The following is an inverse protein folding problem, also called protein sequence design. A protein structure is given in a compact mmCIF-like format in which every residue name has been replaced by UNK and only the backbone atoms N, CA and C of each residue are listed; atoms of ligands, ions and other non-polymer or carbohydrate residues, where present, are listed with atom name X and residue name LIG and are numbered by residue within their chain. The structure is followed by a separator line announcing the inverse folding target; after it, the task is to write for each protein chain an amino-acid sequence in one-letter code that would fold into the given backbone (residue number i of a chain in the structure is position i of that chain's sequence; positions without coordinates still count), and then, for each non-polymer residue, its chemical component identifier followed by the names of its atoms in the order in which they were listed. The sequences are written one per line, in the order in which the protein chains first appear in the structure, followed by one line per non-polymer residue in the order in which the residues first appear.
data_IF_665476282205
#
_entry.id   IF_665476282205
#
_cell.length_a   1.000
_cell.length_b   1.000
_cell.length_c   1.000
_cell.angle_alpha   90.00
_cell.angle_beta   90.00
_cell.angle_gamma   90.00
#
_symmetry.space_group_name_H-M   'P 1'
#
loop_
_entity.id
_entity.type
_entity.pdbx_description
1 polymer ?
#
# COMPACT_ATOMS: atom_id res chain seq x y z
N UNK A 1 -51.66 -0.58 28.06
CA UNK A 1 -50.34 -0.71 27.79
C UNK A 1 -49.89 -1.80 26.82
N UNK A 2 -49.94 -1.21 25.55
CA UNK A 2 -49.78 -1.82 24.69
C UNK A 2 -48.16 -2.33 24.15
N UNK A 3 -47.25 -3.43 24.22
CA UNK A 3 -45.92 -3.51 23.50
C UNK A 3 -46.39 -3.79 22.41
N UNK A 4 -46.11 -3.39 21.67
CA UNK A 4 -45.94 -3.65 20.05
C UNK A 4 -44.55 -4.22 19.73
N UNK A 5 -44.84 -5.84 19.68
CA UNK A 5 -43.95 -6.35 19.24
C UNK A 5 -42.98 -6.15 18.14
N UNK A 6 -42.44 -5.52 17.54
CA UNK A 6 -41.63 -5.39 16.31
C UNK A 6 -41.03 -6.16 15.85
N UNK A 7 -41.10 -7.62 15.28
CA UNK A 7 -40.32 -8.25 14.20
C UNK A 7 -39.26 -7.23 13.88
N UNK A 8 -38.40 -7.26 14.10
CA UNK A 8 -36.87 -7.11 13.46
C UNK A 8 -36.85 -8.16 12.46
N UNK A 9 -37.28 -8.00 11.39
CA UNK A 9 -36.48 -8.90 10.10
C UNK A 9 -35.24 -8.94 10.52
N UNK A 10 -34.31 -9.32 10.52
CA UNK A 10 -32.51 -9.03 10.71
C UNK A 10 -32.75 -9.77 9.25
N UNK A 11 -32.13 -8.73 8.77
CA UNK A 11 -31.26 -8.70 7.02
C UNK A 11 -31.00 -10.44 6.73
N UNK A 12 -31.21 -10.66 5.33
CA UNK A 12 -31.07 -12.17 4.94
C UNK A 12 -29.29 -11.82 4.70
N UNK A 13 -29.05 -12.88 4.44
CA UNK A 13 -27.59 -12.97 4.20
C UNK A 13 -27.53 -12.63 2.64
N UNK A 14 -26.66 -12.25 2.12
CA UNK A 14 -25.97 -11.58 0.36
C UNK A 14 -26.03 -13.26 0.06
N UNK A 15 -26.71 -13.51 -1.35
CA UNK A 15 -26.51 -14.28 -2.22
C UNK A 15 -24.67 -14.84 -3.07
N UNK A 16 -24.68 -15.81 -2.73
CA UNK A 16 -23.29 -15.95 -3.32
C UNK A 16 -23.23 -14.56 -4.79
N UNK A 17 -24.23 -14.64 -5.81
CA UNK A 17 -24.12 -13.71 -6.97
C UNK A 17 -24.20 -12.52 -6.52
N UNK A 18 -24.26 -11.72 -5.48
CA UNK A 18 -24.57 -10.25 -5.03
C UNK A 18 -23.06 -10.28 -4.53
N UNK A 19 -22.39 -11.26 -3.75
CA UNK A 19 -21.22 -11.32 -3.48
C UNK A 19 -20.20 -11.56 -4.29
N UNK A 20 -20.28 -11.63 -5.60
CA UNK A 20 -19.63 -11.57 -6.79
C UNK A 20 -19.61 -10.50 -7.33
N UNK A 21 -21.07 -9.90 -7.66
CA UNK A 21 -21.04 -8.46 -8.14
C UNK A 21 -20.41 -7.65 -7.22
N UNK A 22 -20.93 -7.34 -6.34
CA UNK A 22 -20.05 -6.84 -5.34
C UNK A 22 -18.43 -6.81 -5.12
N UNK A 23 -17.86 -7.64 -5.48
CA UNK A 23 -16.66 -7.62 -5.36
C UNK A 23 -16.06 -7.18 -6.75
N UNK A 24 -16.73 -7.62 -7.90
CA UNK A 24 -16.53 -7.14 -9.19
C UNK A 24 -16.47 -5.69 -8.96
N UNK A 25 -17.87 -5.00 -8.59
CA UNK A 25 -17.66 -3.42 -8.52
C UNK A 25 -16.78 -2.49 -7.73
N UNK A 26 -16.59 -3.60 -6.53
CA UNK A 26 -15.10 -3.17 -5.75
C UNK A 26 -14.46 -3.11 -6.46
N UNK A 27 -13.90 -3.98 -7.56
CA UNK A 27 -12.66 -4.24 -7.92
C UNK A 27 -12.21 -3.10 -8.97
N UNK A 28 -13.13 -2.65 -9.83
CA UNK A 28 -13.33 -1.73 -10.71
C UNK A 28 -12.97 -0.22 -10.47
N UNK A 29 -13.74 -0.24 -8.89
CA UNK A 29 -14.01 1.03 -8.18
C UNK A 29 -12.58 1.13 -7.85
N UNK A 30 -11.63 0.15 -7.39
CA UNK A 30 -10.80 0.30 -6.76
C UNK A 30 -9.76 0.51 -7.65
N UNK A 31 -9.66 -0.15 -8.82
CA UNK A 31 -9.09 0.08 -10.23
C UNK A 31 -8.78 1.58 -10.90
N UNK A 32 -10.09 2.09 -10.67
CA UNK A 32 -10.22 3.34 -11.07
C UNK A 32 -9.95 4.43 -10.29
N UNK A 33 -9.66 4.69 -9.18
CA UNK A 33 -9.28 4.87 -8.08
C UNK A 33 -7.50 5.26 -8.08
N UNK A 34 -7.16 4.04 -8.39
CA UNK A 34 -5.45 3.96 -8.63
C UNK A 34 -5.10 4.38 -9.49
N UNK A 35 -6.15 4.37 -10.75
CA UNK A 35 -5.45 4.82 -11.48
C UNK A 35 -5.47 6.79 -11.91
N UNK A 36 -6.79 7.03 -10.87
CA UNK A 36 -6.83 8.36 -10.53
C UNK A 36 -5.21 9.07 -9.65
N UNK A 37 -4.67 8.18 -8.68
CA UNK A 37 -4.21 8.16 -7.38
C UNK A 37 -3.22 8.86 -8.49
N UNK A 38 -2.61 7.69 -9.30
CA UNK A 38 -1.17 7.56 -10.08
C UNK A 38 -1.09 8.88 -10.65
N UNK A 39 -1.85 9.89 -10.59
CA UNK A 39 -2.10 11.12 -11.59
C UNK A 39 -1.34 11.94 -10.69
N UNK A 40 -0.94 11.90 -9.95
CA UNK A 40 -0.45 12.73 -8.45
C UNK A 40 0.68 13.23 -9.16
N UNK A 41 0.94 15.22 -8.89
CA UNK A 41 2.12 15.35 -9.70
C UNK A 41 3.29 14.95 -8.64
N UNK A 42 2.99 14.80 -7.05
CA UNK A 42 3.95 14.33 -6.08
C UNK A 42 4.03 13.06 -6.99
N UNK A 43 5.92 12.36 -6.87
CA UNK A 43 6.00 10.99 -6.96
C UNK A 43 5.47 10.10 -5.84
N UNK A 44 4.88 9.25 -6.43
CA UNK A 44 4.55 8.35 -5.36
C UNK A 44 5.05 6.82 -5.70
N UNK A 45 4.66 6.18 -4.65
CA UNK A 45 5.96 4.95 -4.18
C UNK A 45 5.05 3.34 -3.65
N UNK A 46 4.59 2.84 -5.00
CA UNK A 46 3.44 1.85 -4.32
C UNK A 46 4.41 0.58 -3.63
N UNK A 47 3.68 0.02 -2.21
CA UNK A 47 4.19 -1.30 -2.09
C UNK A 47 3.00 -2.23 -1.52
N UNK A 48 3.45 -3.37 -0.83
CA UNK A 48 2.39 -4.10 -0.62
C UNK A 48 1.78 -4.91 -1.70
N UNK A 49 0.93 -5.99 -1.36
CA UNK A 49 0.38 -6.72 -2.18
C UNK A 49 -0.31 -6.05 -3.86
N UNK A 50 -0.51 -4.34 -3.62
CA UNK A 50 -0.95 -3.86 -4.69
C UNK A 50 0.06 -3.92 -5.72
N UNK A 51 1.58 -3.92 -4.88
CA UNK A 51 2.85 -3.76 -5.92
C UNK A 51 3.19 -5.04 -6.32
N UNK A 52 3.15 -6.03 -5.52
CA UNK A 52 3.23 -7.36 -6.17
C UNK A 52 2.15 -7.74 -7.24
N UNK A 53 0.62 -7.04 -7.76
CA UNK A 53 -0.34 -7.54 -8.24
C UNK A 53 0.39 -6.77 -9.55
N UNK A 54 0.76 -5.37 -9.39
CA UNK A 54 1.56 -4.39 -10.62
C UNK A 54 2.43 -5.33 -11.76
N UNK A 55 3.87 -5.99 -10.70
CA UNK A 55 4.46 -6.61 -11.27
C UNK A 55 4.09 -8.13 -11.42
N UNK A 56 3.06 -8.54 -11.05
CA UNK A 56 2.95 -10.38 -11.60
C UNK A 56 1.75 -9.80 -12.67
N UNK A 57 0.86 -8.83 -12.72
CA UNK A 57 -0.23 -8.48 -13.74
C UNK A 57 -1.53 -9.46 -13.15
N UNK A 58 -1.61 -10.07 -12.39
CA UNK A 58 -2.25 -10.86 -11.56
C UNK A 58 -3.07 -10.07 -10.62
N UNK A 59 -4.18 -10.05 -10.69
CA UNK A 59 -5.51 -9.45 -9.90
C UNK A 59 -5.47 -10.56 -8.47
N UNK A 60 -5.43 -9.41 -7.25
CA UNK A 60 -5.69 -10.63 -5.77
C UNK A 60 -6.86 -9.51 -5.24
N UNK A 61 -7.45 -10.11 -3.96
CA UNK A 61 -8.17 -9.55 -3.46
C UNK A 61 -7.08 -8.81 -2.19
N UNK A 62 -7.66 -7.56 -2.12
CA UNK A 62 -6.75 -6.12 -1.09
C UNK A 62 -7.89 -5.62 0.10
N UNK A 63 -7.51 -5.64 1.11
CA UNK A 63 -8.23 -4.14 1.95
C UNK A 63 -7.84 -2.69 1.67
N UNK A 64 -6.39 -2.88 1.59
CA UNK A 64 -6.36 -1.09 1.09
C UNK A 64 -5.03 -1.37 0.22
N UNK A 65 -4.60 0.49 -0.37
CA UNK A 65 -2.98 0.38 -1.13
C UNK A 65 -2.07 0.81 -0.36
N UNK A 66 -0.95 0.49 -0.11
CA UNK A 66 -0.27 1.06 0.70
C UNK A 66 0.46 1.92 -0.17
N UNK A 67 0.97 2.93 0.21
CA UNK A 67 2.40 4.35 -0.66
C UNK A 67 3.15 4.77 0.23
N UNK A 68 4.51 5.29 -0.25
CA UNK A 68 4.85 6.00 0.11
C UNK A 68 4.94 7.55 -0.81
N UNK A 69 4.89 8.88 0.04
CA UNK A 69 5.13 10.06 -0.69
C UNK A 69 6.89 10.86 0.04
N UNK A 70 7.38 11.63 -0.85
CA UNK A 70 8.08 12.78 -0.17
C UNK A 70 7.45 13.65 0.73
N UNK A 71 7.95 13.98 1.80
CA UNK A 71 7.00 15.22 2.61
C UNK A 71 7.46 16.46 2.27
N UNK A 72 8.55 16.49 1.62
CA UNK A 72 8.30 17.73 0.83
C UNK A 72 7.42 18.31 -0.11
N UNK A 73 6.62 17.51 -0.49
CA UNK A 73 5.92 17.23 -1.80
C UNK A 73 4.64 17.22 -0.87
N UNK A 74 4.51 16.85 0.55
CA UNK A 74 3.25 17.24 1.31
C UNK A 74 1.71 17.49 0.52
N UNK A 75 2.26 19.14 0.63
CA UNK A 75 1.29 20.11 0.12
C UNK A 75 0.96 20.09 -0.93
N UNK A 76 1.47 19.86 -2.00
CA UNK A 76 1.13 19.46 -3.50
C UNK A 76 -0.07 17.98 -3.80
N UNK A 77 0.35 16.85 -2.52
CA UNK A 77 0.01 16.10 -3.00
C UNK A 77 -1.38 15.85 -1.71
N UNK A 78 -1.33 16.88 -1.08
CA UNK A 78 -2.87 17.19 -0.57
C UNK A 78 -3.65 17.66 -0.80
N UNK A 79 -2.85 19.15 -1.87
CA UNK A 79 -4.08 19.76 -2.70
C UNK A 79 -4.59 19.20 -4.02
N UNK A 80 -3.64 17.96 -4.50
CA UNK A 80 -4.32 17.23 -5.63
C UNK A 80 -5.39 16.35 -5.14
N UNK A 81 -5.10 15.61 -3.61
CA UNK A 81 -6.34 14.77 -3.12
C UNK A 81 -7.44 16.08 -2.97
N UNK A 82 -7.60 16.92 -2.49
CA UNK A 82 -9.06 17.70 -2.63
C UNK A 82 -9.54 17.78 -3.37
N UNK A 83 -8.44 18.63 -4.62
CA UNK A 83 -9.25 18.72 -6.45
C UNK A 83 -9.82 17.94 -6.74
N UNK A 84 -9.06 16.36 -6.17
CA UNK A 84 -9.89 14.99 -7.10
C UNK A 84 -10.78 14.52 -6.29
N UNK A 85 -11.19 14.97 -5.16
CA UNK A 85 -12.49 14.56 -4.34
C UNK A 85 -11.68 13.41 -3.54
N UNK A 86 -11.02 12.98 -2.94
CA UNK A 86 -10.53 12.19 -2.19
C UNK A 86 -10.32 12.97 -0.37
N UNK A 87 -10.70 12.21 0.44
CA UNK A 87 -10.57 12.58 1.67
C UNK A 87 -8.77 12.17 2.40
N UNK A 88 -8.53 13.24 2.72
CA UNK A 88 -7.35 12.67 3.50
C UNK A 88 -7.63 12.75 5.42
N UNK A 89 -6.79 12.11 6.11
CA UNK A 89 -7.07 12.10 7.58
C UNK A 89 -5.47 11.92 7.78
N UNK A 90 -5.19 12.92 8.77
CA UNK A 90 -3.96 12.30 9.47
C UNK A 90 -3.70 11.50 10.96
N UNK A 91 -3.46 10.08 10.64
CA UNK A 91 -3.61 9.54 11.59
C UNK A 91 -2.49 9.77 13.10
N UNK A 92 -2.36 9.43 14.25
CA UNK A 92 -1.60 9.42 15.20
C UNK A 92 -0.63 9.30 15.12
N UNK A 93 -0.13 8.64 14.30
CA UNK A 93 1.01 8.15 13.95
C UNK A 93 1.69 8.89 12.72
N UNK A 94 1.69 9.63 12.30
CA UNK A 94 1.73 10.42 11.47
C UNK A 94 1.69 10.16 9.89
N UNK A 95 1.17 8.83 9.86
CA UNK A 95 0.81 8.85 8.17
C UNK A 95 -0.59 9.59 7.82
N UNK A 96 -1.05 9.62 6.38
CA UNK A 96 -2.23 9.78 5.97
C UNK A 96 -3.30 8.43 5.48
N UNK A 97 -4.29 8.31 6.21
CA UNK A 97 -5.42 7.48 5.67
C UNK A 97 -6.29 8.39 4.33
N UNK A 98 -6.19 8.11 3.04
CA UNK A 98 -6.68 8.47 2.15
C UNK A 98 -7.87 7.67 1.62
N UNK A 99 -9.20 8.65 1.75
CA UNK A 99 -10.16 7.68 1.08
C UNK A 99 -10.63 8.21 -0.42
N UNK A 100 -11.75 7.54 -1.05
CA UNK A 100 -12.00 7.72 -2.02
C UNK A 100 -13.27 6.74 -2.44
N UNK A 101 -14.51 6.70 -2.25
CA UNK A 101 -15.48 5.81 -2.21
C UNK A 101 -15.47 4.28 -1.54
N UNK A 102 -15.13 3.15 -1.83
CA UNK A 102 -14.39 2.10 -1.53
C UNK A 102 -12.97 2.07 -1.14
N UNK A 103 -12.14 2.81 -2.17
CA UNK A 103 -11.16 2.80 -1.95
C UNK A 103 -10.37 3.30 -0.65
N UNK A 104 -9.52 2.68 -0.29
CA UNK A 104 -8.61 2.90 1.23
C UNK A 104 -7.07 3.15 0.66
N UNK A 105 -6.67 4.00 0.98
CA UNK A 105 -4.64 3.91 0.85
C UNK A 105 -4.39 4.63 1.83
N UNK A 106 -3.16 3.66 2.42
CA UNK A 106 -2.31 3.87 3.61
C UNK A 106 -0.96 4.76 3.07
N UNK A 107 -1.14 5.75 3.06
CA UNK A 107 0.00 6.89 2.68
C UNK A 107 1.11 6.83 3.95
N UNK A 108 2.26 6.65 3.84
CA UNK A 108 3.10 7.32 4.70
C UNK A 108 3.86 7.77 4.31
N UNK A 109 4.85 8.93 5.06
CA UNK A 109 6.05 9.69 4.70
C UNK A 109 7.16 9.34 4.45
N UNK A 110 8.30 9.93 4.02
CA UNK A 110 9.43 9.59 4.02
C UNK A 110 9.94 10.95 3.97
N UNK A 111 11.57 11.10 3.91
CA UNK A 111 12.34 12.04 3.31
C UNK A 111 13.57 11.13 2.81
N UNK A 112 14.13 11.98 1.62
CA UNK A 112 15.15 11.42 0.66
C UNK A 112 16.44 12.06 1.54
N UNK A 113 17.35 11.13 1.38
CA UNK A 113 18.72 11.39 2.66
C UNK A 113 19.75 10.75 1.40
N UNK A 114 20.09 11.38 0.36
CA UNK A 114 21.32 10.43 -0.16
C UNK A 114 21.34 9.70 -0.94
N UNK A 115 21.36 8.62 -1.50
CA UNK A 115 21.10 7.06 -2.06
C UNK A 115 19.55 6.50 -0.82
N UNK A 116 19.45 7.16 -0.48
CA UNK A 116 17.78 6.07 0.68
C UNK A 116 16.80 7.46 0.60
N UNK A 117 15.78 6.64 0.66
CA UNK A 117 14.67 7.36 1.21
C UNK A 117 14.34 7.08 3.09
N UNK A 118 14.11 7.71 3.70
CA UNK A 118 14.32 7.46 4.82
C UNK A 118 12.55 7.77 5.82
N UNK A 119 11.74 6.08 5.89
CA UNK A 119 10.80 6.87 6.78
C UNK A 119 11.27 6.44 8.14
N UNK A 120 10.37 7.58 8.90
CA UNK A 120 10.33 7.35 10.62
C UNK A 120 8.91 6.78 10.80
N UNK A 121 9.14 5.96 11.55
CA UNK A 121 8.21 5.41 12.08
C UNK A 121 7.59 5.10 13.67
N UNK A 122 6.69 4.98 14.58
CA UNK A 122 6.75 4.69 16.00
C UNK A 122 7.31 3.29 16.24
N UNK A 123 7.52 2.43 15.50
CA UNK A 123 8.21 1.24 15.60
C UNK A 123 9.98 1.20 14.97
N UNK A 124 10.29 2.20 14.35
CA UNK A 124 11.48 2.09 14.41
C UNK A 124 12.10 3.22 12.85
N UNK A 125 13.27 3.63 12.27
CA UNK A 125 13.47 3.90 10.97
C UNK A 125 14.04 3.06 10.06
N UNK A 126 13.77 3.37 8.92
CA UNK A 126 14.01 2.43 7.74
C UNK A 126 14.56 3.48 7.08
N UNK A 127 15.64 2.48 6.16
CA UNK A 127 16.86 3.32 5.66
C UNK A 127 16.94 2.22 3.95
N UNK A 128 15.56 2.62 3.00
CA UNK A 128 15.46 2.25 1.94
C UNK A 128 16.23 1.99 0.93
N UNK A 129 17.13 1.82 0.08
CA UNK A 129 17.91 2.00 -1.12
C UNK A 129 17.03 2.76 -2.04
N UNK A 130 17.65 3.32 -3.15
CA UNK A 130 16.82 3.48 -3.94
C UNK A 130 16.35 2.75 -4.89
N UNK A 131 17.49 2.34 -5.28
CA UNK A 131 17.69 0.93 -6.22
C UNK A 131 16.12 -0.44 -5.62
N UNK A 132 16.16 -0.33 -4.70
CA UNK A 132 15.32 -1.54 -3.83
C UNK A 132 13.44 -0.62 -4.53
N UNK A 133 13.50 0.46 -5.00
CA UNK A 133 12.15 0.62 -6.20
C UNK A 133 12.25 0.63 -7.82
N UNK A 134 11.21 0.32 -8.73
CA UNK A 134 11.26 0.00 -9.48
C UNK A 134 10.56 0.95 -10.06
N UNK A 135 10.32 1.58 -11.79
CA UNK A 135 9.56 2.42 -12.05
C UNK A 135 8.74 1.80 -13.21
N UNK A 136 7.58 1.29 -13.33
CA UNK A 136 6.50 1.02 -14.31
C UNK A 136 5.86 1.74 -15.25
N UNK A 137 5.60 2.12 -16.10
CA UNK A 137 4.57 2.54 -17.20
C UNK A 137 3.34 1.83 -16.85
N UNK A 138 2.02 2.58 -16.54
CA UNK A 138 0.44 2.15 -16.69
C UNK A 138 -0.63 3.45 -17.27
N UNK A 139 -1.27 3.36 -18.20
CA UNK A 139 -2.04 3.99 -18.55
C UNK A 139 -1.29 5.43 -19.12
N UNK A 140 0.09 5.15 -19.73
CA UNK A 140 0.68 6.36 -20.04
C UNK A 140 1.39 7.65 -18.49
N UNK A 141 1.12 6.91 -17.43
CA UNK A 141 1.45 7.81 -16.35
C UNK A 141 3.20 6.54 -15.69
N UNK A 142 4.13 7.23 -15.22
CA UNK A 142 5.09 6.67 -14.21
C UNK A 142 4.65 6.30 -12.96
N UNK A 143 4.82 4.66 -12.47
CA UNK A 143 4.24 4.18 -11.36
C UNK A 143 5.97 3.86 -10.63
N UNK A 144 6.03 4.43 -9.31
CA UNK A 144 7.07 3.78 -8.51
C UNK A 144 6.88 2.71 -7.61
N UNK A 145 7.23 1.64 -7.82
CA UNK A 145 6.47 0.26 -6.67
C UNK A 145 8.29 -0.19 -6.59
N UNK A 146 7.24 -0.78 -4.95
CA UNK A 146 8.68 -1.70 -4.37
C UNK A 146 8.95 -2.65 -4.66
N UNK A 147 10.30 -2.85 -5.50
CA UNK A 147 11.17 -4.33 -5.89
C UNK A 147 10.97 -5.29 -4.96
N UNK A 148 10.46 -6.69 -6.02
CA UNK A 148 10.45 -7.78 -5.05
C UNK A 148 11.53 -8.19 -4.18
N UNK A 149 12.35 -8.00 -4.36
CA UNK A 149 13.59 -7.76 -3.07
C UNK A 149 13.21 -6.87 -2.04
N UNK A 150 13.04 -5.55 -2.06
CA UNK A 150 13.14 -5.22 -1.33
C UNK A 150 11.73 -5.59 0.04
N UNK A 151 10.78 -5.94 -1.05
CA UNK A 151 9.27 -6.22 -0.60
C UNK A 151 9.78 -7.80 -0.13
N UNK A 152 10.63 -8.59 -0.24
CA UNK A 152 11.12 -10.14 0.52
C UNK A 152 11.82 -9.60 1.68
N UNK A 153 12.89 -8.55 1.77
CA UNK A 153 13.44 -7.90 2.99
C UNK A 153 12.92 -6.93 3.81
N UNK A 154 11.87 -6.68 3.55
CA UNK A 154 10.94 -6.37 4.48
C UNK A 154 10.14 -7.39 5.03
N UNK A 155 9.67 -8.37 4.62
CA UNK A 155 9.06 -9.49 5.49
C UNK A 155 9.55 -10.84 5.80
N UNK A 156 11.01 -10.80 5.27
CA UNK A 156 11.91 -11.98 5.58
C UNK A 156 12.42 -11.33 7.33
N UNK A 157 12.47 -10.09 7.55
CA UNK A 157 13.22 -9.52 8.79
C UNK A 157 12.10 -9.02 9.68
N UNK A 158 11.25 -9.21 9.77
CA UNK A 158 9.51 -8.66 10.77
C UNK A 158 9.63 -10.17 11.98
N UNK A 159 9.30 -9.83 12.56
CA UNK A 159 8.68 -10.83 13.67
C UNK A 159 8.47 -12.18 12.95
N UNK A 160 8.37 -13.20 13.88
CA UNK A 160 7.90 -15.02 12.92
C UNK A 160 6.67 -14.95 12.27
N UNK A 161 7.68 -15.64 11.15
CA UNK A 161 6.50 -15.54 9.37
C UNK A 161 5.61 -16.73 10.11
N UNK A 162 4.05 -16.04 9.98
CA UNK A 162 2.83 -16.97 9.66
C UNK A 162 3.00 -17.51 8.73
N UNK A 163 1.86 -18.84 8.29
CA UNK A 163 1.91 -19.66 7.20
C UNK A 163 1.44 -18.88 6.01
N UNK A 164 0.55 -17.84 6.17
CA UNK A 164 -0.08 -16.86 5.37
C UNK A 164 0.92 -15.75 4.33
N UNK A 165 2.28 -15.49 5.76
CA UNK A 165 3.49 -14.53 4.87
C UNK A 165 4.73 -15.43 4.49
N UNK A 166 4.62 -16.54 4.96
CA UNK A 166 5.16 -17.88 4.09
C UNK A 166 4.69 -18.21 2.67
N UNK A 167 3.30 -18.38 2.63
CA UNK A 167 2.96 -18.40 1.06
C UNK A 167 3.22 -17.34 -0.06
N UNK A 168 3.01 -16.07 0.68
CA UNK A 168 3.04 -15.00 0.21
C UNK A 168 4.67 -14.23 -0.41
N UNK A 169 5.82 -14.99 0.42
CA UNK A 169 6.84 -14.80 0.28
C UNK A 169 6.65 -16.01 -0.80
N UNK A 170 6.79 -17.37 -1.04
CA UNK A 170 7.13 -17.70 -2.02
C UNK A 170 6.82 -17.53 -3.41
N UNK A 171 5.40 -16.73 -3.62
CA UNK A 171 4.76 -16.07 -5.12
C UNK A 171 6.03 -15.11 -5.37
N UNK A 172 6.53 -14.28 -4.20
CA UNK A 172 7.41 -13.21 -4.73
C UNK A 172 8.75 -13.76 -5.36
N UNK A 173 9.46 -14.58 -4.83
CA UNK A 173 10.46 -15.36 -4.71
C UNK A 173 10.41 -15.75 -6.41
N UNK A 174 9.89 -15.94 -6.98
CA UNK A 174 9.91 -16.07 -8.97
C UNK A 174 10.28 -14.96 -9.48
N UNK A 175 10.45 -14.02 -8.95
CA UNK A 175 10.44 -12.51 -9.70
C UNK A 175 11.63 -12.05 -8.80
N UNK A 176 12.49 -13.10 -8.06
CA UNK A 176 13.15 -11.94 -7.37
C UNK A 176 15.13 -12.59 -8.29
N UNK A 177 15.74 -11.20 -8.38
CA UNK A 177 16.85 -11.30 -9.08
C UNK A 177 18.13 -11.60 -7.86
N UNK A 178 18.31 -12.68 -7.88
CA UNK A 178 19.74 -12.86 -6.43
C UNK A 178 20.36 -11.60 -6.39
N UNK A 179 21.12 -11.00 -7.58
CA UNK A 179 22.28 -10.10 -7.20
C UNK A 179 21.68 -8.56 -6.66
N UNK A 180 20.53 -8.44 -7.27
CA UNK A 180 19.76 -7.52 -6.90
C UNK A 180 19.53 -7.54 -5.38
N UNK A 181 19.08 -8.30 -5.19
CA UNK A 181 18.48 -8.97 -3.71
C UNK A 181 19.80 -8.94 -2.78
N UNK A 182 20.69 -9.05 -2.76
CA UNK A 182 22.25 -9.18 -2.25
C UNK A 182 22.16 -7.86 -2.43
N UNK A 183 22.66 -6.75 -3.42
CA UNK A 183 22.79 -5.19 -3.12
C UNK A 183 21.98 -4.92 -2.33
N UNK A 184 20.54 -4.78 -2.62
CA UNK A 184 19.61 -4.13 -1.53
C UNK A 184 20.14 -4.64 -0.76
N UNK A 185 20.13 -5.70 0.40
CA UNK A 185 20.35 -6.00 1.26
C UNK A 185 21.46 -5.77 2.35
N UNK A 186 23.00 -5.47 1.30
CA UNK A 186 24.01 -4.93 1.59
C UNK A 186 23.60 -3.12 2.02
N UNK A 187 22.83 -2.83 1.58
CA UNK A 187 22.64 -1.18 1.85
C UNK A 187 21.24 -0.92 2.80
N UNK A 188 20.10 -1.78 2.83
CA UNK A 188 19.16 -1.55 3.54
C UNK A 188 19.57 -1.64 5.14
N UNK A 189 19.09 -0.71 5.88
CA UNK A 189 19.17 -0.29 7.21
C UNK A 189 17.96 -0.31 7.81
N UNK A 190 17.57 -0.71 9.35
CA UNK A 190 16.51 -0.51 9.93
C UNK A 190 17.17 -0.06 11.26
N UNK A 191 16.99 1.05 12.00
CA UNK A 191 17.32 1.46 13.18
C UNK A 191 15.84 1.08 14.29
N UNK A 192 15.76 0.42 15.21
CA UNK A 192 14.90 0.22 16.24
C UNK A 192 14.68 1.36 17.05
N UNK A 193 13.42 1.85 17.88
CA UNK A 193 13.25 3.20 18.29
C UNK A 193 14.15 3.00 19.33
N UNK A 194 14.62 3.98 20.11
CA UNK A 194 15.37 4.33 21.30
C UNK A 194 14.28 3.46 22.59
N UNK A 195 14.86 2.59 23.34
CA UNK A 195 14.03 1.89 24.00
C UNK A 195 13.98 3.34 25.44
N UNK A 196 12.50 3.22 25.22
CA UNK A 196 11.97 4.32 26.51
C UNK A 196 11.92 3.30 27.47
#
# INVERSE_FOLDING_TARGET
MDAKNQNVETPSEPTAEQIEAYKKEKRAELEATFNEIIKSPAPLFFRGSWAGELLSGTPSEHGDIDLYFDEKNQDEFIEFLDNNGFHAEQTADGKFSVNKGRALFDCHKWKTEGDYYVQEAPYGTFYFPKEGFVTIERNGNQVNIMSPELMWIMKKGGPALDASRKSNLDKLSEFIDPAKLQTISSKFKYIPPAKT
#
